data_IF_946178263036
#
_entry.id   IF_946178263036
#
_cell.length_a   1.000
_cell.length_b   1.000
_cell.length_c   1.000
_cell.angle_alpha   90.00
_cell.angle_beta   90.00
_cell.angle_gamma   90.00
#
_symmetry.space_group_name_H-M   'P 1'
#
loop_
_entity.id
_entity.type
_entity.pdbx_description
1 polymer ?
#
# COMPACT_ATOMS: atom_id res chain seq x y z
N UNK A 1 -10.85 10.18 23.80
CA UNK A 1 -10.52 11.02 24.31
C UNK A 1 -11.62 12.01 24.30
N UNK A 2 -11.80 13.31 25.38
CA UNK A 2 -13.01 13.88 26.08
C UNK A 2 -13.38 14.45 24.66
N UNK A 3 -12.86 15.46 23.76
CA UNK A 3 -13.24 16.17 22.58
C UNK A 3 -13.86 15.76 21.76
N UNK A 4 -13.61 14.16 21.11
CA UNK A 4 -13.88 13.95 20.20
C UNK A 4 -15.38 13.22 20.68
N UNK A 5 -15.23 13.17 21.57
CA UNK A 5 -17.06 12.25 22.00
C UNK A 5 -17.79 13.71 22.28
N UNK A 6 -17.34 14.92 22.91
CA UNK A 6 -18.38 16.38 22.24
C UNK A 6 -18.61 16.48 20.95
N UNK A 7 -17.69 15.91 19.95
CA UNK A 7 -17.60 16.51 19.01
C UNK A 7 -19.05 15.42 17.86
N UNK A 8 -18.80 14.23 18.55
CA UNK A 8 -19.64 13.51 17.95
C UNK A 8 -21.31 13.50 18.63
N UNK A 9 -21.44 13.51 19.61
CA UNK A 9 -22.34 13.94 20.37
C UNK A 9 -23.38 15.23 19.01
N UNK A 10 -22.12 16.32 19.74
CA UNK A 10 -23.14 17.72 18.25
C UNK A 10 -23.39 17.14 17.61
N UNK A 11 -22.99 16.40 16.58
CA UNK A 11 -22.95 16.12 15.46
C UNK A 11 -24.19 14.76 15.00
N UNK A 12 -24.04 14.45 15.95
CA UNK A 12 -25.59 13.12 16.33
C UNK A 12 -26.78 14.25 16.49
N UNK A 13 -26.84 14.84 17.25
CA UNK A 13 -27.77 16.54 17.46
C UNK A 13 -28.17 16.98 16.17
N UNK A 14 -27.40 17.52 15.51
CA UNK A 14 -27.51 18.02 14.40
C UNK A 14 -27.65 17.04 13.44
N UNK A 15 -27.78 15.92 13.24
CA UNK A 15 -27.83 14.68 12.27
C UNK A 15 -26.86 15.24 10.91
N UNK A 16 -25.68 15.51 11.59
CA UNK A 16 -24.72 15.92 10.37
C UNK A 16 -24.11 14.42 9.96
N UNK A 17 -23.94 14.54 8.20
CA UNK A 17 -23.11 13.40 8.48
C UNK A 17 -21.85 13.17 8.78
N UNK A 18 -21.32 11.74 9.47
CA UNK A 18 -20.09 11.51 9.89
C UNK A 18 -19.55 10.73 9.13
N UNK A 19 -17.87 10.34 8.98
CA UNK A 19 -17.43 9.67 8.72
C UNK A 19 -16.01 8.92 9.63
N UNK A 20 -16.39 7.65 10.35
CA UNK A 20 -15.25 7.62 10.99
C UNK A 20 -13.55 7.10 10.38
N UNK A 21 -12.76 7.63 10.92
CA UNK A 21 -11.32 7.39 10.77
C UNK A 21 -10.67 6.84 12.17
N UNK A 22 -10.03 5.63 11.78
CA UNK A 22 -9.27 5.23 12.95
C UNK A 22 -7.45 5.44 12.12
N UNK A 23 -6.72 5.88 13.22
CA UNK A 23 -5.13 5.74 13.35
C UNK A 23 -4.98 4.21 13.58
N UNK A 24 -4.07 3.79 12.06
CA UNK A 24 -3.12 2.32 12.22
C UNK A 24 -2.04 2.65 12.95
N UNK A 25 -1.47 3.24 13.85
CA UNK A 25 -0.29 3.23 14.61
C UNK A 25 -0.88 3.43 16.12
N UNK A 26 -0.61 2.14 16.65
CA UNK A 26 -1.04 2.34 18.01
C UNK A 26 -0.26 2.86 19.30
N UNK A 27 1.10 3.79 18.71
CA UNK A 27 2.14 4.39 18.98
C UNK A 27 1.24 5.21 19.21
N UNK A 28 0.21 6.51 17.99
CA UNK A 28 0.07 7.18 18.04
C UNK A 28 -1.42 7.57 18.24
N UNK A 29 -1.73 6.45 18.78
CA UNK A 29 -3.45 6.72 19.19
C UNK A 29 -3.97 5.62 18.39
N UNK A 30 -4.01 4.83 18.23
CA UNK A 30 -4.66 3.77 16.78
C UNK A 30 -4.97 2.84 18.23
N UNK A 31 -6.26 2.64 18.15
CA UNK A 31 -6.99 1.69 19.01
C UNK A 31 -7.83 0.41 18.10
N UNK A 32 -8.24 -0.63 18.55
CA UNK A 32 -8.47 -2.01 18.49
C UNK A 32 -9.72 -1.42 18.07
N UNK A 33 -10.62 -2.14 16.75
CA UNK A 33 -11.81 -1.95 17.49
C UNK A 33 -12.91 -2.27 18.24
N UNK A 34 -12.38 -3.59 18.92
CA UNK A 34 -12.68 -3.43 20.54
C UNK A 34 -12.64 -2.96 21.53
N UNK A 35 -11.83 -2.21 21.49
CA UNK A 35 -11.14 -1.03 22.42
C UNK A 35 -12.11 0.22 22.52
N UNK A 36 -12.26 0.87 20.68
CA UNK A 36 -13.06 1.83 20.49
C UNK A 36 -14.44 1.74 20.80
N UNK A 37 -15.12 0.44 20.81
CA UNK A 37 -16.47 0.06 20.92
C UNK A 37 -16.52 0.35 22.36
N UNK A 38 -15.79 -0.21 23.17
CA UNK A 38 -16.00 -0.15 24.77
C UNK A 38 -15.66 1.38 25.22
N UNK A 39 -14.84 1.75 24.58
CA UNK A 39 -14.36 3.59 24.78
C UNK A 39 -15.57 3.85 24.48
N UNK A 40 -16.34 4.09 23.56
CA UNK A 40 -17.77 4.47 23.14
C UNK A 40 -18.76 4.93 23.81
N UNK A 41 -19.69 5.75 24.01
CA UNK A 41 -20.86 5.93 24.73
C UNK A 41 -21.93 5.08 24.50
N UNK A 42 -22.98 4.41 24.80
CA UNK A 42 -23.80 3.79 24.27
C UNK A 42 -24.89 3.86 23.12
N UNK A 43 -25.60 5.45 23.74
CA UNK A 43 -26.40 6.34 22.96
C UNK A 43 -25.65 6.30 21.42
N UNK A 44 -24.26 6.71 21.38
CA UNK A 44 -23.65 7.35 19.87
C UNK A 44 -23.10 5.78 19.64
N UNK A 45 -23.07 4.30 20.16
CA UNK A 45 -22.78 3.51 19.05
C UNK A 45 -23.64 3.68 17.89
N UNK A 46 -24.99 3.90 18.47
CA UNK A 46 -25.57 2.90 16.63
C UNK A 46 -25.43 4.70 15.55
N UNK A 47 -25.06 5.53 16.29
CA UNK A 47 -24.86 6.37 15.16
C UNK A 47 -23.26 6.37 14.31
N UNK A 48 -22.08 6.60 15.31
CA UNK A 48 -20.92 6.60 15.04
C UNK A 48 -20.13 5.49 14.57
N UNK A 49 -20.62 3.96 15.44
CA UNK A 49 -20.09 2.75 14.87
C UNK A 49 -20.92 1.97 13.83
N UNK A 50 -22.76 1.96 13.94
CA UNK A 50 -23.05 0.71 13.56
C UNK A 50 -24.08 1.43 12.23
N UNK A 51 -23.38 2.70 11.88
CA UNK A 51 -24.15 3.75 10.81
C UNK A 51 -23.67 2.70 9.68
N UNK A 52 -23.33 1.85 9.23
CA UNK A 52 -22.73 1.40 7.97
C UNK A 52 -21.82 1.56 7.34
N UNK A 53 -21.51 2.55 7.40
CA UNK A 53 -20.62 3.31 6.95
C UNK A 53 -18.73 2.48 7.06
N UNK A 54 -18.01 2.60 6.19
CA UNK A 54 -16.63 1.72 6.17
C UNK A 54 -15.72 2.19 7.10
N UNK A 55 -15.06 1.72 7.82
CA UNK A 55 -14.06 2.71 9.03
C UNK A 55 -12.66 2.60 8.32
N UNK A 56 -12.69 3.66 7.87
CA UNK A 56 -11.29 4.28 7.22
C UNK A 56 -10.18 4.35 7.96
N UNK A 57 -8.88 3.40 7.86
CA UNK A 57 -7.62 3.43 8.62
C UNK A 57 -6.96 4.80 8.04
N UNK A 58 -6.88 5.43 8.96
CA UNK A 58 -5.58 6.37 8.61
C UNK A 58 -3.87 6.32 8.41
N UNK A 59 -3.32 6.07 7.45
CA UNK A 59 -2.35 5.47 7.45
C UNK A 59 -1.13 6.75 7.54
N UNK A 60 -0.08 6.88 8.30
CA UNK A 60 1.18 7.89 8.25
C UNK A 60 2.18 7.81 7.10
N UNK A 61 2.10 6.87 6.58
CA UNK A 61 3.37 6.98 5.36
C UNK A 61 2.63 7.24 4.13
N UNK A 62 3.34 8.79 3.56
CA UNK A 62 2.84 9.74 2.52
C UNK A 62 2.41 8.53 1.04
N UNK A 63 2.87 7.58 1.01
CA UNK A 63 2.38 6.60 -0.15
C UNK A 63 1.11 6.40 0.37
N UNK A 64 0.86 5.71 1.76
CA UNK A 64 -0.76 5.20 1.58
C UNK A 64 -1.61 6.11 2.00
N UNK A 65 -1.02 7.10 2.60
CA UNK A 65 -1.86 8.74 3.11
C UNK A 65 -2.81 8.70 1.96
N UNK A 66 -2.37 8.87 0.69
CA UNK A 66 -3.51 9.29 -0.41
C UNK A 66 -4.45 8.34 -0.21
N UNK A 67 -4.42 6.83 -0.37
CA UNK A 67 -5.30 6.00 -0.21
C UNK A 67 -6.41 6.38 1.05
N UNK A 68 -6.20 6.51 1.89
CA UNK A 68 -6.81 7.24 3.53
C UNK A 68 -7.55 8.12 2.91
N UNK A 69 -6.73 9.54 1.90
CA UNK A 69 -7.56 10.45 2.12
C UNK A 69 -9.02 10.26 0.51
N UNK A 70 -8.28 9.42 0.47
CA UNK A 70 -9.43 8.70 -0.80
C UNK A 70 -10.71 8.20 -0.50
N UNK A 71 -10.45 7.40 0.22
CA UNK A 71 -11.72 6.64 0.77
C UNK A 71 -12.13 8.02 2.40
N UNK A 72 -12.01 8.73 2.92
CA UNK A 72 -12.25 9.71 3.62
C UNK A 72 -13.23 10.70 2.71
N UNK A 73 -12.83 10.97 1.69
CA UNK A 73 -13.37 12.05 0.33
C UNK A 73 -14.64 11.06 0.21
N UNK A 74 -14.36 9.86 -0.18
CA UNK A 74 -15.55 8.64 -0.70
C UNK A 74 -16.53 8.80 0.44
N UNK A 75 -16.01 8.47 1.14
CA UNK A 75 -16.91 8.56 2.99
C UNK A 75 -17.48 9.37 3.15
N UNK A 76 -16.98 10.63 2.66
CA UNK A 76 -18.23 12.21 3.12
C UNK A 76 -19.41 12.47 1.93
N UNK A 77 -18.41 11.73 0.63
CA UNK A 77 -19.76 12.13 -0.69
C UNK A 77 -20.65 11.26 0.01
N UNK A 78 -20.29 9.58 -0.05
CA UNK A 78 -21.24 8.96 0.48
C UNK A 78 -22.26 9.31 1.15
N UNK A 79 -21.78 9.76 2.87
CA UNK A 79 -22.33 10.37 3.75
C UNK A 79 -23.46 11.73 3.47
N UNK A 80 -23.00 12.33 2.30
CA UNK A 80 -23.39 13.77 2.02
C UNK A 80 -25.11 13.56 1.43
N UNK A 81 -26.41 14.00 2.73
CA UNK A 81 -27.54 14.13 1.54
C UNK A 81 -27.32 14.41 0.31
N UNK A 82 -26.96 15.19 -0.26
CA UNK A 82 -26.94 15.61 -1.50
C UNK A 82 -26.13 14.98 -2.56
N UNK A 83 -25.77 13.44 -2.58
CA UNK A 83 -24.92 12.92 -3.37
C UNK A 83 -26.43 12.85 -4.89
N UNK A 84 -27.16 14.04 -5.39
CA UNK A 84 -27.71 14.22 -6.78
C UNK A 84 -27.06 12.58 -8.04
N UNK A 85 -26.16 12.70 -7.58
CA UNK A 85 -25.23 11.45 -8.91
C UNK A 85 -26.48 10.27 -8.76
N UNK A 86 -27.14 10.02 -7.70
CA UNK A 86 -28.31 9.01 -7.42
C UNK A 86 -29.52 9.51 -8.77
N UNK A 87 -29.48 10.49 -9.08
CA UNK A 87 -30.76 10.93 -10.02
C UNK A 87 -30.13 11.07 -11.25
N UNK A 88 -29.03 10.45 -11.74
CA UNK A 88 -28.80 10.37 -12.98
C UNK A 88 -28.85 9.18 -13.15
N UNK A 89 -30.19 8.80 -13.85
CA UNK A 89 -30.77 7.53 -14.68
C UNK A 89 -29.95 7.13 -16.35
N UNK A 90 -29.07 7.92 -16.67
CA UNK A 90 -28.32 7.91 -18.21
C UNK A 90 -26.61 8.28 -18.02
N UNK A 91 -25.87 7.58 -16.63
CA UNK A 91 -24.61 7.93 -17.42
C UNK A 91 -24.14 6.34 -16.95
N UNK A 92 -23.32 5.97 -18.76
CA UNK A 92 -22.93 4.23 -18.72
C UNK A 92 -22.36 4.47 -16.97
N UNK A 93 -22.47 3.14 -16.53
CA UNK A 93 -21.39 2.78 -15.55
C UNK A 93 -20.01 2.26 -15.38
N UNK A 94 -19.47 3.26 -15.76
CA UNK A 94 -18.07 3.08 -15.07
C UNK A 94 -18.29 4.38 -14.25
N UNK A 95 -18.59 3.98 -12.58
CA UNK A 95 -18.68 5.23 -11.62
C UNK A 95 -17.13 5.96 -11.93
N UNK A 96 -17.23 6.83 -11.83
CA UNK A 96 -15.63 7.39 -11.64
C UNK A 96 -15.34 7.43 -10.65
N UNK A 97 -14.15 6.60 -10.99
CA UNK A 97 -13.47 6.05 -9.55
C UNK A 97 -13.13 7.18 -8.82
N UNK A 98 -13.15 8.19 -7.51
CA UNK A 98 -12.05 8.74 -7.03
C UNK A 98 -10.74 8.74 -7.11
N UNK A 99 -9.83 9.56 -7.47
CA UNK A 99 -8.27 9.13 -7.68
C UNK A 99 -7.69 10.41 -7.54
N UNK A 100 -6.55 10.34 -6.99
CA UNK A 100 -5.36 11.34 -7.10
C UNK A 100 -4.65 11.63 -8.49
N UNK A 101 -4.43 12.76 -8.88
CA UNK A 101 -3.73 12.75 -10.32
C UNK A 101 -2.30 12.46 -10.49
N UNK A 102 -1.73 12.23 -9.33
CA UNK A 102 -0.34 11.84 -8.62
C UNK A 102 -0.59 10.44 -8.32
N UNK A 103 -1.68 9.71 -8.17
CA UNK A 103 -1.73 8.45 -7.42
C UNK A 103 -1.01 7.51 -8.31
N UNK A 104 0.32 6.36 -8.00
CA UNK A 104 0.78 6.01 -8.42
C UNK A 104 0.13 4.25 -8.68
N UNK A 105 -0.30 4.04 -9.85
CA UNK A 105 -0.95 2.69 -10.53
C UNK A 105 0.41 1.64 -10.20
N UNK A 106 0.05 0.31 -10.49
CA UNK A 106 0.98 -0.46 -10.55
C UNK A 106 1.06 -0.46 -12.30
N UNK A 107 -0.15 -0.42 -12.89
CA UNK A 107 -0.06 -0.18 -14.59
C UNK A 107 0.72 1.21 -15.07
N UNK A 108 0.90 2.20 -14.27
CA UNK A 108 1.92 3.23 -14.72
C UNK A 108 3.51 3.16 -14.75
N UNK A 109 3.47 1.75 -14.31
CA UNK A 109 5.33 1.25 -13.96
C UNK A 109 4.95 -0.36 -15.06
N UNK A 110 6.77 -0.19 -15.54
CA UNK A 110 7.46 -1.39 -16.24
C UNK A 110 8.38 -1.57 -15.88
N UNK A 111 9.16 -2.39 -15.99
CA UNK A 111 10.71 -3.03 -16.04
C UNK A 111 11.15 -3.04 -17.35
N UNK A 112 11.98 -2.00 -17.83
CA UNK A 112 12.78 -2.03 -19.21
C UNK A 112 13.24 -3.49 -19.82
N UNK A 113 13.56 -3.90 -18.73
CA UNK A 113 14.57 -5.63 -18.82
C UNK A 113 13.74 -6.55 -17.87
N UNK A 114 13.85 -7.71 -18.03
CA UNK A 114 12.86 -8.65 -17.15
C UNK A 114 14.40 -8.34 -15.47
N UNK A 115 13.69 -8.77 -14.67
CA UNK A 115 14.43 -8.36 -13.12
C UNK A 115 14.44 -10.26 -12.82
N UNK A 116 15.75 -10.11 -12.02
CA UNK A 116 15.88 -11.69 -11.27
C UNK A 116 15.65 -11.39 -10.16
N UNK A 117 14.61 -12.32 -9.38
CA UNK A 117 14.03 -12.23 -8.17
C UNK A 117 14.30 -13.65 -7.62
N UNK A 118 15.11 -13.86 -6.68
CA UNK A 118 15.36 -14.87 -6.13
C UNK A 118 14.58 -15.07 -4.68
N UNK A 119 13.84 -16.21 -4.63
CA UNK A 119 13.28 -16.41 -3.07
C UNK A 119 13.62 -18.02 -2.49
N UNK A 120 13.78 -17.63 -1.23
CA UNK A 120 14.22 -19.34 -0.34
C UNK A 120 12.50 -20.05 -0.11
N UNK A 121 12.83 -21.45 -0.74
CA UNK A 121 11.92 -22.69 -0.69
C UNK A 121 11.41 -22.61 1.11
N UNK A 122 12.02 -21.87 2.02
CA UNK A 122 11.91 -22.35 3.58
C UNK A 122 10.95 -20.76 4.09
N UNK A 123 11.23 -20.11 2.89
CA UNK A 123 10.21 -18.65 2.85
C UNK A 123 9.33 -18.71 2.41
N UNK A 124 8.13 -19.44 2.81
CA UNK A 124 6.81 -19.38 1.98
C UNK A 124 6.04 -18.04 1.63
N UNK A 125 6.01 -17.35 2.60
CA UNK A 125 5.43 -15.96 2.30
C UNK A 125 6.50 -15.04 1.49
N UNK A 126 7.74 -15.44 0.70
CA UNK A 126 8.15 -14.07 -0.20
C UNK A 126 7.44 -15.68 -1.79
N UNK A 127 7.29 -16.69 -1.45
CA UNK A 127 6.54 -17.58 -2.66
C UNK A 127 5.22 -16.58 -3.07
N UNK A 128 4.77 -16.66 -2.21
CA UNK A 128 3.56 -16.13 -2.04
C UNK A 128 3.34 -14.77 -2.73
N UNK A 129 3.85 -13.74 -2.26
CA UNK A 129 4.50 -12.26 -2.74
C UNK A 129 4.47 -12.62 -3.99
N UNK A 130 5.53 -13.17 -4.28
CA UNK A 130 6.44 -13.47 -5.66
C UNK A 130 5.16 -13.87 -6.60
N UNK A 131 4.66 -14.62 -6.32
CA UNK A 131 3.10 -14.90 -7.45
C UNK A 131 2.40 -13.67 -7.23
N UNK A 132 2.27 -13.05 -6.74
CA UNK A 132 1.28 -11.84 -6.53
C UNK A 132 1.93 -10.81 -7.27
N UNK A 133 3.32 -10.91 -7.07
CA UNK A 133 4.15 -9.54 -8.20
C UNK A 133 4.26 -10.12 -9.64
N UNK A 134 4.36 -11.39 -9.96
CA UNK A 134 4.31 -11.71 -11.14
C UNK A 134 2.72 -11.95 -12.51
N UNK A 135 1.82 -11.84 -10.92
CA UNK A 135 0.45 -11.83 -11.59
C UNK A 135 0.16 -10.23 -11.52
N UNK A 136 0.97 -9.27 -11.05
CA UNK A 136 0.63 -8.39 -11.26
C UNK A 136 1.42 -7.03 -12.59
N UNK A 137 2.85 -7.99 -12.85
CA UNK A 137 3.95 -7.26 -13.13
C UNK A 137 4.74 -7.86 -14.72
N UNK A 138 3.87 -9.30 -14.43
CA UNK A 138 4.16 -10.19 -15.82
C UNK A 138 5.26 -10.43 -16.07
N UNK A 139 5.82 -10.58 -17.49
CA UNK A 139 6.77 -10.95 -17.82
C UNK A 139 8.01 -10.62 -17.50
N UNK A 140 8.06 -8.73 -16.81
CA UNK A 140 9.07 -7.82 -16.18
C UNK A 140 9.59 -8.53 -14.92
N UNK A 141 9.32 -9.67 -14.30
CA UNK A 141 9.70 -10.22 -13.26
C UNK A 141 10.13 -11.79 -13.66
N UNK A 142 11.11 -12.36 -13.22
CA UNK A 142 11.40 -13.54 -13.52
C UNK A 142 12.02 -14.19 -11.86
N UNK A 143 11.34 -15.39 -11.62
CA UNK A 143 11.25 -15.99 -10.32
C UNK A 143 12.45 -16.74 -10.49
N UNK A 144 13.35 -16.78 -9.34
CA UNK A 144 14.33 -18.17 -9.19
C UNK A 144 14.03 -18.78 -7.58
N UNK A 145 14.27 -20.27 -7.61
CA UNK A 145 14.01 -20.44 -5.71
C UNK A 145 15.06 -21.34 -5.47
N UNK A 146 15.35 -21.10 -4.48
CA UNK A 146 16.68 -21.81 -3.82
C UNK A 146 16.54 -22.39 -2.61
N UNK A 147 16.27 -24.02 -2.74
CA UNK A 147 16.36 -24.60 -1.77
C UNK A 147 17.22 -24.83 -0.70
N UNK A 148 18.58 -24.26 -0.93
CA UNK A 148 19.80 -24.52 -0.29
C UNK A 148 20.37 -23.56 -0.27
N UNK A 149 21.77 -22.97 0.41
CA UNK A 149 22.36 -21.96 1.15
C UNK A 149 23.42 -21.98 -0.42
N UNK A 150 24.12 -23.20 -0.83
CA UNK A 150 24.73 -23.55 -2.03
C UNK A 150 23.77 -23.13 -3.28
N UNK A 151 22.64 -23.37 -3.34
CA UNK A 151 21.97 -22.73 -4.68
C UNK A 151 21.55 -21.60 -4.86
N UNK A 152 21.05 -20.41 -3.62
CA UNK A 152 20.80 -19.05 -3.41
C UNK A 152 22.26 -18.85 -3.72
N UNK A 153 23.84 -18.90 -3.04
CA UNK A 153 24.68 -18.12 -3.14
C UNK A 153 25.39 -18.42 -4.66
N UNK A 154 25.26 -19.20 -5.41
CA UNK A 154 25.05 -19.52 -6.91
C UNK A 154 24.38 -18.68 -7.70
N UNK A 155 23.02 -18.22 -7.25
CA UNK A 155 22.06 -17.26 -7.88
C UNK A 155 22.94 -16.10 -8.08
N UNK A 156 23.65 -15.60 -7.09
CA UNK A 156 23.96 -14.15 -6.73
C UNK A 156 25.92 -14.33 -7.15
N UNK A 157 26.18 -15.31 -7.38
CA UNK A 157 27.68 -15.92 -7.81
C UNK A 157 27.69 -15.68 -9.61
N UNK A 158 26.78 -15.79 -10.04
CA UNK A 158 26.72 -15.67 -11.23
C UNK A 158 27.03 -14.26 -12.26
N UNK A 159 28.12 -14.42 -13.52
CA UNK A 159 28.25 -13.31 -14.41
C UNK A 159 27.22 -13.06 -14.53
N UNK A 160 26.09 -12.86 -14.59
CA UNK A 160 24.97 -12.21 -15.01
C UNK A 160 25.21 -10.77 -15.37
N UNK A 161 24.29 -10.49 -16.55
CA UNK A 161 24.19 -9.25 -17.15
C UNK A 161 23.60 -8.01 -15.69
N UNK A 162 22.49 -8.65 -15.09
CA UNK A 162 21.70 -8.09 -13.93
C UNK A 162 21.76 -9.31 -12.47
N UNK A 163 22.33 -8.50 -11.51
CA UNK A 163 22.51 -9.26 -10.19
C UNK A 163 20.73 -9.92 -10.27
N UNK A 164 20.58 -10.58 -9.31
CA UNK A 164 19.16 -11.30 -8.63
C UNK A 164 18.82 -10.24 -7.54
N UNK A 165 17.70 -9.99 -7.45
CA UNK A 165 17.52 -8.91 -5.91
C UNK A 165 17.06 -10.37 -5.07
N UNK A 166 17.17 -10.72 -3.68
CA UNK A 166 16.83 -11.75 -3.11
C UNK A 166 15.40 -10.71 -1.85
N UNK A 167 14.05 -11.99 -2.41
CA UNK A 167 13.34 -11.49 -1.69
C UNK A 167 12.77 -12.16 -0.47
N UNK A 168 13.15 -11.05 1.02
CA UNK A 168 13.05 -11.59 2.02
C UNK A 168 11.71 -11.03 2.82
N UNK A 169 10.50 -12.11 2.88
CA UNK A 169 9.11 -12.08 3.42
C UNK A 169 8.95 -11.63 5.12
N UNK A 170 8.79 -11.24 5.62
CA UNK A 170 8.37 -11.22 7.11
C UNK A 170 7.02 -11.00 7.87
N UNK A 171 7.11 -12.17 8.00
CA UNK A 171 5.86 -12.02 8.62
C UNK A 171 6.06 -13.15 10.52
N UNK A 172 5.12 -13.43 11.32
CA UNK A 172 5.20 -13.96 12.83
C UNK A 172 5.97 -15.26 12.47
N UNK A 173 6.11 -15.93 11.39
CA UNK A 173 6.66 -17.14 10.87
C UNK A 173 7.75 -17.65 10.63
N UNK A 174 8.37 -16.68 9.81
CA UNK A 174 9.82 -16.16 8.88
C UNK A 174 11.02 -17.07 9.46
N UNK A 175 11.35 -17.00 10.85
CA UNK A 175 12.38 -17.42 11.25
C UNK A 175 11.88 -18.82 12.28
N UNK A 176 11.06 -19.14 12.46
CA UNK A 176 10.60 -19.91 13.28
C UNK A 176 10.43 -21.32 12.74
N UNK A 177 10.63 -22.35 13.48
CA UNK A 177 10.49 -24.15 13.09
C UNK A 177 11.97 -23.97 12.34
N UNK A 178 11.88 -25.38 11.39
CA UNK A 178 13.00 -26.05 10.60
C UNK A 178 13.26 -24.98 9.57
N UNK A 179 12.18 -24.84 9.01
CA UNK A 179 12.19 -24.05 7.81
C UNK A 179 12.81 -22.42 7.93
N UNK A 180 12.66 -22.11 9.38
CA UNK A 180 13.30 -20.61 9.75
C UNK A 180 14.89 -20.66 10.24
N UNK A 181 15.30 -22.08 10.22
CA UNK A 181 16.81 -22.48 10.83
C UNK A 181 17.58 -22.26 9.15
N UNK A 182 16.62 -23.32 8.07
CA UNK A 182 17.28 -23.45 7.12
C UNK A 182 17.44 -21.88 6.47
N UNK A 183 16.08 -21.34 6.47
CA UNK A 183 16.40 -19.48 6.16
C UNK A 183 17.02 -18.68 6.62
N UNK A 184 17.64 -19.04 7.62
CA UNK A 184 18.50 -18.21 8.59
C UNK A 184 20.22 -18.56 7.93
N UNK A 185 19.98 -19.94 7.52
CA UNK A 185 21.52 -20.53 7.27
C UNK A 185 21.70 -20.06 5.49
N UNK A 186 20.75 -19.98 4.89
CA UNK A 186 20.39 -19.70 3.59
C UNK A 186 21.04 -17.90 3.44
N UNK A 187 20.21 -17.04 4.42
CA UNK A 187 20.56 -15.59 4.56
C UNK A 187 21.99 -15.74 5.29
N UNK A 188 22.52 -16.33 6.23
CA UNK A 188 23.94 -16.07 6.85
C UNK A 188 24.65 -16.25 5.44
N UNK A 189 24.78 -17.13 4.68
CA UNK A 189 25.74 -17.90 3.44
C UNK A 189 25.61 -16.09 2.59
N UNK A 190 24.12 -16.12 1.92
CA UNK A 190 24.11 -15.01 1.22
C UNK A 190 24.80 -13.68 1.50
N UNK A 191 24.90 -13.64 2.97
CA UNK A 191 25.41 -11.94 3.22
C UNK A 191 26.73 -12.10 3.60
N UNK A 192 27.36 -13.28 3.82
CA UNK A 192 28.85 -13.20 3.89
C UNK A 192 29.92 -12.49 2.96
N UNK A 193 29.47 -13.06 1.64
CA UNK A 193 30.33 -12.92 0.28
C UNK A 193 29.62 -11.86 -0.47
N UNK A 194 28.37 -11.47 0.11
CA UNK A 194 27.76 -10.11 -1.19
C UNK A 194 26.65 -9.30 -0.57
N UNK A 195 26.80 -8.16 -0.86
CA UNK A 195 26.29 -7.11 -0.46
C UNK A 195 24.76 -7.25 -1.55
N UNK A 196 24.13 -8.15 -1.32
CA UNK A 196 22.73 -8.36 -2.04
C UNK A 196 21.98 -8.02 -2.42
N UNK A 197 21.24 -7.10 -3.70
CA UNK A 197 20.21 -6.38 -3.30
C UNK A 197 18.91 -6.83 -2.73
N UNK A 198 18.72 -6.80 -1.72
CA UNK A 198 18.05 -7.23 -0.20
C UNK A 198 16.47 -6.60 -0.71
N UNK A 199 15.65 -7.09 -0.97
CA UNK A 199 14.02 -6.60 -0.87
C UNK A 199 13.21 -7.24 0.46
N UNK A 200 13.40 -6.37 1.51
CA UNK A 200 12.36 -6.40 2.99
C UNK A 200 11.11 -6.05 2.51
N UNK A 201 9.96 -7.11 2.76
CA UNK A 201 8.48 -7.28 2.96
C UNK A 201 8.13 -7.61 4.11
N UNK A 202 7.54 -6.41 5.02
CA UNK A 202 6.53 -6.83 6.00
C UNK A 202 5.67 -7.18 6.22
N UNK A 203 4.51 -8.14 6.33
CA UNK A 203 3.40 -8.07 6.15
C UNK A 203 2.48 -7.44 7.37
N UNK A 204 1.82 -6.33 7.15
CA UNK A 204 0.88 -5.76 7.93
C UNK A 204 -0.83 -6.71 8.06
N UNK A 205 -1.21 -7.42 7.50
CA UNK A 205 -2.42 -7.86 7.19
C UNK A 205 -2.10 -9.10 8.56
N UNK A 206 -3.15 -9.38 9.21
CA UNK A 206 -3.11 -10.20 10.67
C UNK A 206 -3.74 -11.45 10.05
N UNK A 207 -4.74 -11.67 9.07
CA UNK A 207 -4.81 -12.39 8.54
C UNK A 207 -4.05 -13.36 7.53
N UNK A 208 -3.02 -12.81 7.48
CA UNK A 208 -1.62 -12.96 6.52
C UNK A 208 -0.61 -13.65 7.57
N UNK A 209 -0.52 -13.43 9.30
CA UNK A 209 0.68 -13.86 9.85
C UNK A 209 1.13 -12.37 10.23
N UNK A 210 0.53 -10.81 10.30
CA UNK A 210 1.45 -10.08 10.56
C UNK A 210 2.13 -10.24 12.13
N UNK A 211 3.03 -9.55 12.17
CA UNK A 211 3.63 -9.10 13.33
C UNK A 211 3.79 -7.59 13.60
N UNK A 212 4.17 -6.57 15.19
CA UNK A 212 4.91 -5.51 14.63
C UNK A 212 6.37 -6.34 14.52
N UNK A 213 6.89 -4.83 13.85
CA UNK A 213 8.34 -5.10 13.37
C UNK A 213 8.82 -5.74 14.17
N UNK A 214 8.99 -5.26 15.64
CA UNK A 214 9.54 -5.19 16.79
C UNK A 214 9.82 -6.94 17.22
N UNK A 215 8.88 -7.41 16.94
CA UNK A 215 9.29 -8.63 16.77
C UNK A 215 9.92 -9.47 16.38
N UNK A 216 11.03 -9.00 15.14
CA UNK A 216 12.02 -9.83 14.41
C UNK A 216 13.19 -9.61 15.22
N UNK A 217 13.56 -8.73 16.46
CA UNK A 217 14.56 -8.59 17.18
C UNK A 217 14.43 -9.60 18.46
N UNK A 218 13.40 -10.61 18.08
CA UNK A 218 13.25 -11.38 18.88
C UNK A 218 13.52 -13.25 18.50
N UNK A 219 12.87 -12.95 17.31
CA UNK A 219 12.95 -14.08 16.14
C UNK A 219 13.77 -14.50 15.62
N UNK A 220 14.48 -13.50 15.12
CA UNK A 220 15.69 -13.83 14.23
C UNK A 220 17.14 -14.02 14.96
N UNK A 221 18.15 -14.93 14.42
CA UNK A 221 19.32 -14.96 14.87
C UNK A 221 19.77 -13.60 15.25
N UNK A 222 21.02 -13.12 16.18
CA UNK A 222 21.03 -12.03 16.61
C UNK A 222 22.29 -11.99 15.78
N UNK A 223 23.14 -12.88 15.02
CA UNK A 223 23.92 -12.86 14.18
C UNK A 223 23.59 -12.07 13.23
N UNK A 224 21.97 -12.43 11.94
CA UNK A 224 22.00 -12.06 11.25
C UNK A 224 21.19 -10.15 11.50
N UNK A 225 20.88 -10.38 12.62
CA UNK A 225 20.70 -8.66 13.14
C UNK A 225 21.88 -8.16 13.42
N UNK A 226 23.14 -8.42 14.13
CA UNK A 226 23.97 -7.43 14.14
C UNK A 226 25.01 -7.29 12.89
N UNK A 227 24.82 -8.67 11.91
CA UNK A 227 25.15 -8.55 10.52
C UNK A 227 24.72 -7.18 9.90
N UNK A 228 23.62 -6.40 10.79
CA UNK A 228 23.02 -5.30 9.36
C UNK A 228 21.64 -6.04 8.64
N UNK A 229 20.88 -6.97 8.75
CA UNK A 229 19.87 -7.69 8.10
C UNK A 229 18.57 -6.25 7.62
N UNK A 230 18.33 -5.73 8.76
CA UNK A 230 17.64 -4.85 9.12
C UNK A 230 18.19 -3.72 8.67
N UNK A 231 19.05 -3.37 8.01
CA UNK A 231 19.95 -1.72 7.96
C UNK A 231 18.60 -1.05 6.56
N UNK A 232 17.94 -1.64 5.61
CA UNK A 232 17.43 -1.32 4.85
C UNK A 232 15.81 -1.42 4.86
N UNK A 233 14.88 -0.06 4.93
CA UNK A 233 13.65 -0.18 5.54
C UNK A 233 12.45 -1.02 4.69
N UNK A 234 11.57 -1.84 5.60
CA UNK A 234 11.01 -2.71 4.54
C UNK A 234 10.02 -2.37 4.05
N UNK A 235 9.20 -2.78 2.94
CA UNK A 235 8.15 -2.33 2.21
C UNK A 235 7.01 -3.15 3.03
N UNK A 236 6.33 -2.27 4.09
CA UNK A 236 5.10 -2.24 4.59
C UNK A 236 4.02 -3.18 3.32
N UNK A 237 3.26 -4.15 4.10
CA UNK A 237 2.31 -5.13 2.84
C UNK A 237 1.37 -5.12 3.57
N UNK A 238 0.66 -3.77 3.40
CA UNK A 238 -0.93 -3.80 3.97
C UNK A 238 -1.95 -4.60 3.66
N UNK A 239 -3.07 -4.79 4.14
CA UNK A 239 -4.55 -5.67 3.72
C UNK A 239 -5.20 -4.31 2.58
N UNK A 240 -5.94 -4.48 1.37
CA UNK A 240 -6.62 -4.23 0.57
C UNK A 240 -7.43 -3.22 1.57
N UNK A 241 -7.39 -1.94 0.07
CA UNK A 241 -6.48 -1.52 -0.66
C UNK A 241 -5.66 -0.64 -0.84
N UNK A 242 -5.06 -0.57 0.43
CA UNK A 242 -3.59 -0.19 0.70
C UNK A 242 -2.53 -1.08 0.11
N UNK A 243 -2.99 -2.46 0.03
CA UNK A 243 -1.88 -3.19 -0.74
C UNK A 243 -1.16 -3.40 -2.08
N UNK A 244 -1.96 -2.10 -3.10
CA UNK A 244 -1.50 -1.77 -4.42
C UNK A 244 -0.41 -1.04 -4.15
N UNK A 245 -0.34 0.07 -3.36
CA UNK A 245 0.62 1.08 -3.10
C UNK A 245 1.64 0.15 -2.43
N UNK A 246 2.12 -1.25 -1.57
CA UNK A 246 2.70 -1.87 -1.42
C UNK A 246 3.72 -2.97 -2.43
N UNK A 247 2.60 -2.77 -3.44
CA UNK A 247 3.06 -3.26 -4.80
C UNK A 247 4.09 -2.24 -5.97
N UNK A 248 3.13 -1.08 -5.82
CA UNK A 248 4.05 -0.39 -6.52
C UNK A 248 5.90 0.36 -5.71
N UNK A 249 5.51 0.45 -4.22
CA UNK A 249 6.74 0.44 -3.66
C UNK A 249 7.80 -0.73 -3.55
N UNK A 250 7.82 -1.97 -3.84
CA UNK A 250 8.10 -3.34 -4.10
C UNK A 250 8.88 -3.33 -5.72
N UNK A 251 7.94 -2.55 -6.36
CA UNK A 251 8.47 -2.47 -8.10
C UNK A 251 9.40 -1.37 -8.31
N UNK A 252 9.16 -0.28 -7.54
CA UNK A 252 9.92 0.59 -7.82
C UNK A 252 11.69 0.38 -6.91
N UNK A 253 11.60 -0.16 -5.68
CA UNK A 253 12.70 -0.70 -5.20
C UNK A 253 13.61 -1.75 -5.99
N UNK A 254 12.96 -2.79 -7.49
CA UNK A 254 13.33 -3.71 -7.84
C UNK A 254 13.85 -2.80 -9.13
N UNK A 255 13.40 -1.47 -8.98
CA UNK A 255 13.69 -0.64 -10.37
C UNK A 255 12.89 -0.65 -11.73
N UNK A 256 11.78 -0.78 -11.37
CA UNK A 256 10.58 -0.73 -12.43
C UNK A 256 10.97 1.08 -12.35
N UNK A 257 10.36 1.36 -13.29
CA UNK A 257 10.40 3.08 -13.81
C UNK A 257 8.57 3.35 -14.27
N UNK A 258 8.20 4.80 -14.26
CA UNK A 258 7.17 4.65 -15.04
C UNK A 258 7.36 4.77 -16.45
N UNK A 259 6.39 4.24 -16.93
CA UNK A 259 6.37 4.50 -18.41
C UNK A 259 6.24 5.98 -18.86
N UNK A 260 6.80 6.46 -19.35
CA UNK A 260 7.61 7.52 -19.80
C UNK A 260 6.25 7.80 -21.07
N UNK A 261 4.72 8.74 -20.40
CA UNK A 261 4.56 9.04 -21.38
C UNK A 261 5.08 9.50 -22.55
N UNK A 262 4.53 8.51 -23.76
CA UNK A 262 4.46 9.68 -25.01
C UNK A 262 3.75 10.82 -24.35
N UNK A 263 3.98 12.00 -24.76
CA UNK A 263 3.45 13.08 -24.49
C UNK A 263 2.23 12.83 -25.58
N UNK A 264 1.41 12.45 -25.13
CA UNK A 264 0.10 12.78 -26.01
C UNK A 264 -0.48 14.22 -25.99
N UNK A 265 -0.12 14.60 -27.00
CA UNK A 265 -0.61 15.53 -27.77
C UNK A 265 -1.26 16.06 -27.66
N UNK A 266 -2.07 16.69 -26.52
CA UNK A 266 -3.63 18.06 -26.74
C UNK A 266 -3.42 18.05 -24.51
N UNK A 267 -2.18 18.30 -24.17
CA UNK A 267 -2.41 19.57 -23.02
C UNK A 267 -3.06 20.29 -23.61
N UNK A 268 -4.50 20.73 -23.91
CA UNK A 268 -4.96 22.43 -24.12
C UNK A 268 -4.83 22.91 -22.76
N UNK A 269 -4.19 23.45 -22.73
CA UNK A 269 -4.18 24.33 -21.73
C UNK A 269 -5.99 24.82 -21.85
N UNK A 270 -6.69 24.79 -20.79
CA UNK A 270 -7.68 25.59 -20.75
C UNK A 270 -7.69 26.92 -20.18
N UNK A 271 -6.97 27.50 -21.24
CA UNK A 271 -6.88 29.19 -20.85
C UNK A 271 -8.19 29.64 -20.90
N UNK A 272 -8.83 29.95 -19.88
CA UNK A 272 -10.13 30.87 -19.75
C UNK A 272 -10.01 32.05 -20.83
N UNK A 273 -10.09 32.22 -21.65
CA UNK A 273 -10.52 33.29 -22.36
C UNK A 273 -11.37 34.14 -22.05
N UNK A 274 -11.47 35.20 -21.09
CA UNK A 274 -12.81 35.83 -20.63
C UNK A 274 -12.98 36.53 -21.98
N UNK A 275 -14.74 36.26 -22.40
CA UNK A 275 -15.46 36.97 -24.06
C UNK A 275 -15.25 38.30 -23.35
N UNK A 276 -14.45 39.06 -23.88
CA UNK A 276 -15.18 40.72 -24.00
C UNK A 276 -16.31 40.72 -24.74
N UNK A 277 -16.95 41.15 -24.37
CA UNK A 277 -18.73 41.65 -25.38
C UNK A 277 -17.85 43.16 -26.47
N UNK A 278 -18.02 42.60 -27.91
CA UNK A 278 -18.23 43.52 -28.22
C UNK A 278 -19.71 43.93 -28.98
N UNK A 279 -19.80 44.96 -28.91
CA UNK A 279 -21.50 45.57 -29.08
C UNK A 279 -22.14 45.35 -30.72
N UNK A 280 -22.99 44.57 -31.23
CA UNK A 280 -23.69 45.32 -32.46
C UNK A 280 -24.50 46.81 -32.39
N UNK A 281 -23.73 47.63 -33.23
CA UNK A 281 -24.34 48.59 -33.56
C UNK A 281 -25.66 48.20 -34.30
N UNK A 282 -26.57 49.02 -34.05
CA UNK A 282 -27.85 49.30 -34.92
C UNK A 282 -27.26 50.56 -35.98
N UNK A 283 -27.80 50.36 -37.12
CA UNK A 283 -27.91 51.15 -38.08
C UNK A 283 -29.43 50.78 -39.07
N UNK A 284 -30.27 51.07 -38.87
CA UNK A 284 -30.71 50.85 -39.82
C UNK A 284 -31.41 52.65 -40.50
N UNK A 285 -30.94 52.64 -41.76
CA UNK A 285 -31.83 53.77 -43.15
C UNK A 285 -32.92 54.62 -42.42
#
# INVERSE_FOLDING_TARGET
GATCLMGAGATMERNKPIVLVREADPNKGGLSMRRVREECPIDLIPFVLDRGLPIITWMRVAAFQRVSLRLIAEGVLIACPRNHLATASSVDTAAEELYFREEEKCSDLNFRVPISLAISAHNRGAAELAAELVSTFGEGIQISVADSADTLVAMFSTEQASRPFFLLYLNRNTFLGEDGVQLAAQVREMLKDHKPALILSHECDYERNACEFGNFFTTTPDDLVNSGLYSDIAVAFHEPPFRQVSYVEVALKLGAQHLRGEVLGSSRRLIFKTAKHLSPRVAIS
#
